data_IF_580960222534
#
_entry.id   IF_580960222534
#
_cell.length_a   1.000
_cell.length_b   1.000
_cell.length_c   1.000
_cell.angle_alpha   90.00
_cell.angle_beta   90.00
_cell.angle_gamma   90.00
#
_symmetry.space_group_name_H-M   'P 1'
#
loop_
_entity.id
_entity.type
_entity.pdbx_description
1 polymer ?
#
# COMPACT_ATOMS: atom_id res chain seq x y z
N UNK A 1 3.53 10.32 24.87
CA UNK A 1 3.83 10.62 23.16
C UNK A 1 3.15 9.57 22.06
N UNK A 2 2.17 9.92 21.41
CA UNK A 2 1.25 8.77 20.18
C UNK A 2 2.56 9.17 19.16
N UNK A 3 3.11 8.12 19.06
CA UNK A 3 3.74 7.58 17.67
C UNK A 3 3.30 7.52 16.30
N UNK A 4 3.16 8.90 15.40
CA UNK A 4 2.60 9.26 14.94
C UNK A 4 2.66 8.11 13.42
N UNK A 5 2.45 6.99 12.98
CA UNK A 5 2.41 5.68 12.30
C UNK A 5 3.38 6.52 10.83
N UNK A 6 4.36 6.47 10.47
CA UNK A 6 4.78 7.03 9.25
C UNK A 6 4.07 7.02 7.75
N UNK A 7 3.07 6.03 7.90
CA UNK A 7 2.75 5.66 6.39
C UNK A 7 1.07 5.58 6.83
N UNK A 8 0.65 6.59 6.07
CA UNK A 8 -1.01 6.91 5.72
C UNK A 8 -1.46 5.76 4.14
N UNK A 9 -2.56 5.58 4.82
CA UNK A 9 -2.97 5.12 2.99
C UNK A 9 -4.52 5.78 3.25
N UNK A 10 -4.49 6.54 2.29
CA UNK A 10 -5.65 7.52 1.57
C UNK A 10 -6.41 6.90 0.55
N UNK A 11 -7.14 6.07 0.51
CA UNK A 11 -8.20 6.02 -0.72
C UNK A 11 -9.06 6.87 -1.58
N UNK A 12 -8.91 7.52 -2.46
CA UNK A 12 -9.96 8.42 -3.54
C UNK A 12 -11.05 8.25 -3.69
N UNK A 13 -11.74 6.86 -3.87
CA UNK A 13 -13.19 6.98 -4.21
C UNK A 13 -13.96 5.92 -3.06
N UNK A 14 -13.54 4.77 -2.75
CA UNK A 14 -14.39 4.18 -1.89
C UNK A 14 -13.33 3.87 -0.74
N UNK A 15 -14.32 3.51 0.81
CA UNK A 15 -13.42 3.11 1.56
C UNK A 15 -12.53 1.91 1.53
N UNK A 16 -11.35 1.99 2.24
CA UNK A 16 -9.96 1.14 1.91
C UNK A 16 -9.70 1.32 3.35
N UNK A 17 -9.72 0.00 3.81
CA UNK A 17 -8.67 -0.34 5.23
C UNK A 17 -7.49 -0.82 5.15
N UNK A 18 -6.94 0.14 5.82
CA UNK A 18 -5.31 -0.54 5.88
C UNK A 18 -4.40 -0.92 6.65
N UNK A 19 -3.59 -2.02 6.82
CA UNK A 19 -3.03 -2.14 8.29
C UNK A 19 -1.48 -2.25 7.57
N UNK A 20 -0.73 -1.53 8.17
CA UNK A 20 0.89 -1.61 7.74
C UNK A 20 1.37 -2.86 8.42
N UNK A 21 1.74 -4.10 7.46
CA UNK A 21 2.51 -5.20 7.97
C UNK A 21 3.75 -5.38 7.97
N UNK A 22 4.60 -4.17 7.92
CA UNK A 22 6.07 -4.33 7.87
C UNK A 22 6.52 -3.01 7.17
N UNK A 23 7.66 -2.20 8.08
CA UNK A 23 8.11 -0.86 7.38
C UNK A 23 9.40 -1.39 7.68
N UNK A 24 9.93 -1.62 6.66
CA UNK A 24 11.68 -1.58 6.89
C UNK A 24 12.80 -0.87 5.66
N UNK A 25 13.62 -0.72 5.75
CA UNK A 25 14.49 0.77 4.55
C UNK A 25 14.32 0.24 2.64
N UNK A 26 14.18 -1.32 2.97
CA UNK A 26 14.04 -2.07 1.59
C UNK A 26 12.77 -2.14 1.07
N UNK A 27 12.02 -2.39 2.27
CA UNK A 27 10.24 -2.90 1.51
C UNK A 27 9.22 -1.94 2.42
N UNK A 28 8.73 -1.98 2.21
CA UNK A 28 6.98 -1.01 2.91
C UNK A 28 5.89 -2.54 2.47
N UNK A 29 5.34 -3.00 3.63
CA UNK A 29 4.54 -4.04 3.40
C UNK A 29 2.90 -3.64 4.14
N UNK A 30 1.71 -3.33 2.88
CA UNK A 30 0.55 -3.37 3.97
C UNK A 30 -0.61 -4.24 3.31
N UNK A 31 -1.51 -4.89 3.79
CA UNK A 31 -2.08 -5.41 3.58
C UNK A 31 -3.84 -4.68 3.40
N UNK A 32 -4.04 -4.36 2.70
CA UNK A 32 -5.77 -3.37 1.60
C UNK A 32 -6.79 -4.30 1.99
N UNK A 33 -7.74 -3.42 2.19
CA UNK A 33 -9.14 -4.66 2.22
C UNK A 33 -9.69 -3.51 1.79
N UNK A 34 -10.25 -3.72 1.38
CA UNK A 34 -11.62 -2.83 0.15
C UNK A 34 -13.18 -2.91 0.52
N UNK A 35 -13.61 -1.56 1.17
CA UNK A 35 -14.86 -1.44 1.71
C UNK A 35 -15.95 -0.32 1.62
N UNK A 36 -17.29 -0.78 1.74
CA UNK A 36 -17.81 -0.25 2.59
C UNK A 36 -18.54 -0.91 3.98
N UNK A 37 -18.34 -1.83 4.17
CA UNK A 37 -19.49 -2.58 5.43
C UNK A 37 -18.08 -4.08 5.89
N UNK A 38 -16.92 -3.72 6.10
CA UNK A 38 -15.91 -4.90 6.35
C UNK A 38 -16.12 -5.38 7.59
N UNK A 39 -16.65 -6.54 8.04
CA UNK A 39 -16.38 -6.76 9.79
C UNK A 39 -14.99 -7.21 10.06
N UNK A 40 -14.96 -6.39 11.39
CA UNK A 40 -13.75 -6.49 12.17
C UNK A 40 -14.45 -7.98 13.57
N UNK A 41 -13.69 -8.75 13.34
CA UNK A 41 -13.86 -10.07 14.14
C UNK A 41 -12.79 -10.24 15.09
N UNK A 42 -12.44 -9.58 16.24
CA UNK A 42 -11.27 -9.28 17.22
C UNK A 42 -10.05 -8.71 16.09
N UNK A 43 -9.17 -9.17 16.04
CA UNK A 43 -8.06 -8.79 15.13
C UNK A 43 -8.03 -9.04 13.61
N UNK A 44 -9.01 -9.75 13.68
CA UNK A 44 -9.02 -10.11 11.86
C UNK A 44 -10.30 -8.91 11.10
N UNK A 45 -9.61 -8.77 10.05
CA UNK A 45 -10.75 -7.82 8.94
C UNK A 45 -11.01 -9.03 7.80
N UNK A 46 -12.81 -8.98 7.71
CA UNK A 46 -12.92 -10.05 6.26
C UNK A 46 -13.41 -9.40 5.41
N UNK A 47 -13.10 -8.45 4.05
CA UNK A 47 -14.26 -7.79 3.39
C UNK A 47 -14.86 -8.62 2.94
N UNK A 48 -16.16 -8.19 2.80
CA UNK A 48 -17.40 -8.72 2.30
C UNK A 48 -17.43 -9.16 0.62
N UNK A 49 -16.62 -8.21 -0.29
CA UNK A 49 -16.35 -8.52 -1.11
C UNK A 49 -15.04 -7.55 -1.79
N UNK A 50 -14.18 -8.35 -2.90
CA UNK A 50 -13.33 -7.00 -3.60
C UNK A 50 -14.26 -5.70 -4.08
N UNK A 51 -13.36 -4.99 -3.83
CA UNK A 51 -13.77 -3.68 -4.79
C UNK A 51 -12.67 -2.61 -5.07
N UNK A 52 -12.59 -2.43 -6.86
CA UNK A 52 -11.86 -1.56 -7.25
C UNK A 52 -11.75 -0.07 -6.18
N UNK A 53 -10.29 -0.21 -6.17
CA UNK A 53 -9.93 0.81 -4.95
C UNK A 53 -8.31 1.56 -5.32
N UNK A 54 -8.76 2.80 -5.64
CA UNK A 54 -7.46 3.78 -5.66
C UNK A 54 -7.14 4.70 -4.34
N UNK A 55 -5.94 4.30 -4.67
CA UNK A 55 -4.96 4.98 -3.12
C UNK A 55 -4.18 5.46 -3.53
N UNK A 56 -3.67 6.27 -2.38
CA UNK A 56 -3.02 7.09 -2.23
C UNK A 56 -1.84 6.42 -0.92
N UNK A 57 -0.42 6.26 -1.10
CA UNK A 57 0.43 5.95 0.17
C UNK A 57 1.11 7.47 0.05
N UNK A 58 1.36 7.61 1.63
CA UNK A 58 1.93 8.76 2.21
C UNK A 58 2.63 8.21 2.97
N UNK A 59 4.05 8.21 2.74
CA UNK A 59 4.91 8.11 3.70
C UNK A 59 5.52 8.97 4.27
N UNK A 60 5.68 9.44 5.38
CA UNK A 60 6.55 10.69 6.17
C UNK A 60 8.06 9.67 6.45
N UNK A 61 8.44 11.18 6.48
CA UNK A 61 10.13 11.21 7.14
C UNK A 61 10.13 9.39 8.07
N UNK A 62 11.08 8.93 7.76
CA UNK A 62 11.59 7.80 8.83
C UNK A 62 12.25 6.37 7.98
N UNK A 63 12.07 5.18 8.26
CA UNK A 63 12.75 3.97 8.09
C UNK A 63 12.99 4.02 6.35
N UNK A 64 11.16 3.49 5.70
CA UNK A 64 11.20 3.82 3.94
C UNK A 64 11.17 4.61 3.80
N UNK A 65 11.82 5.70 2.82
CA UNK A 65 11.66 7.25 2.28
C UNK A 65 11.13 7.06 0.55
N UNK A 66 10.25 8.13 0.44
CA UNK A 66 10.03 8.29 -1.29
C UNK A 66 10.24 9.24 -1.16
N UNK A 67 11.54 9.52 -1.86
CA UNK A 67 11.71 10.55 -2.78
C UNK A 67 10.47 11.24 -4.22
N UNK A 68 10.90 12.50 -4.29
CA UNK A 68 9.86 12.86 -5.25
C UNK A 68 10.19 12.15 -6.62
N UNK A 69 9.52 11.82 -7.65
CA UNK A 69 9.55 11.07 -9.20
C UNK A 69 10.78 9.97 -8.68
N UNK A 70 11.02 9.74 -7.11
CA UNK A 70 11.34 8.23 -7.09
C UNK A 70 10.59 6.77 -7.51
N UNK A 71 11.46 6.13 -7.96
CA UNK A 71 10.33 4.99 -8.59
C UNK A 71 10.73 3.37 -7.78
N UNK A 72 9.40 2.84 -7.56
CA UNK A 72 9.16 1.80 -6.82
C UNK A 72 8.43 0.64 -7.19
N UNK A 73 8.95 -0.66 -6.82
CA UNK A 73 8.22 -1.80 -7.70
C UNK A 73 7.36 -2.00 -6.60
N UNK A 74 6.04 -2.04 -7.25
CA UNK A 74 4.88 -2.28 -6.43
C UNK A 74 4.96 -3.91 -7.11
N UNK A 75 4.45 -4.54 -5.95
CA UNK A 75 3.37 -5.70 -5.62
C UNK A 75 2.65 -6.43 -5.03
N UNK A 76 1.78 -7.13 -6.06
CA UNK A 76 0.20 -7.20 -5.30
C UNK A 76 0.19 -8.67 -5.19
N UNK A 77 0.06 -9.18 -3.61
CA UNK A 77 -0.93 -10.32 -3.86
C UNK A 77 -2.00 -10.73 -3.10
N UNK A 78 -2.61 -11.34 -3.97
CA UNK A 78 -3.98 -11.48 -3.24
C UNK A 78 -4.06 -12.74 -2.58
N UNK A 79 -5.15 -13.12 -1.87
CA UNK A 79 -5.52 -14.54 -1.03
C UNK A 79 -5.31 -15.64 -1.66
N UNK A 80 -6.01 -15.75 -3.15
CA UNK A 80 -5.88 -17.10 -3.68
C UNK A 80 -5.11 -16.94 -4.34
N UNK A 81 -3.80 -16.42 -4.28
CA UNK A 81 -2.03 -16.79 -4.52
C UNK A 81 -1.95 -15.99 -5.80
N UNK A 82 -2.69 -15.30 -6.34
CA UNK A 82 -2.63 -14.03 -7.62
C UNK A 82 -1.22 -13.66 -7.63
N UNK A 83 -0.83 -13.07 -8.03
CA UNK A 83 0.24 -11.89 -7.95
C UNK A 83 0.52 -11.27 -8.84
N UNK A 84 0.75 -9.46 -9.03
CA UNK A 84 1.13 -9.00 -10.07
C UNK A 84 2.32 -7.85 -9.62
N UNK A 85 3.17 -7.17 -10.35
CA UNK A 85 3.96 -6.62 -10.34
C UNK A 85 4.24 -5.39 -11.37
N UNK A 86 3.98 -4.38 -10.78
CA UNK A 86 4.06 -2.89 -11.78
C UNK A 86 5.27 -2.41 -11.14
N UNK A 87 5.90 -1.34 -12.15
CA UNK A 87 6.85 -0.18 -11.70
C UNK A 87 5.70 1.29 -11.48
N UNK A 88 5.49 1.76 -10.10
CA UNK A 88 5.18 2.95 -10.19
C UNK A 88 6.47 4.22 -9.88
N UNK A 89 5.67 5.50 -9.90
CA UNK A 89 6.55 6.26 -9.60
C UNK A 89 5.97 7.34 -8.65
N UNK A 90 6.88 8.13 -7.78
CA UNK A 90 6.25 8.86 -6.86
C UNK A 90 5.77 10.26 -7.00
N UNK A 91 4.99 11.14 -6.82
CA UNK A 91 4.44 12.33 -7.62
C UNK A 91 5.48 13.33 -7.04
N UNK A 92 5.27 14.58 -7.45
CA UNK A 92 5.96 15.63 -7.40
C UNK A 92 6.29 16.32 -5.10
N UNK A 93 5.21 15.32 -4.68
CA UNK A 93 5.47 15.44 -3.40
C UNK A 93 5.76 14.34 -2.64
N UNK A 94 6.23 13.54 -3.01
CA UNK A 94 6.71 11.95 -2.70
C UNK A 94 5.46 11.07 -1.77
N UNK A 95 4.42 11.17 -2.82
CA UNK A 95 2.93 10.33 -2.94
C UNK A 95 3.40 8.81 -3.88
N UNK A 96 2.90 8.26 -3.59
CA UNK A 96 3.17 6.84 -4.32
C UNK A 96 1.12 6.70 -4.33
N UNK A 97 0.50 6.43 -6.19
CA UNK A 97 -0.90 6.34 -6.48
C UNK A 97 -0.92 5.37 -7.42
N UNK A 98 -1.67 4.56 -6.90
CA UNK A 98 -1.78 3.06 -7.70
C UNK A 98 -3.40 2.91 -7.59
N UNK A 99 -4.02 2.03 -8.85
CA UNK A 99 -5.14 1.34 -8.50
C UNK A 99 -5.12 -0.40 -8.27
N UNK A 100 -5.89 -0.81 -7.50
CA UNK A 100 -5.98 -2.35 -7.14
C UNK A 100 -7.47 -2.93 -7.13
N UNK A 101 -7.81 -4.23 -7.06
CA UNK A 101 -9.14 -4.65 -6.76
C UNK A 101 -8.82 -5.23 -5.11
N UNK A 102 -9.12 -4.49 -4.05
CA UNK A 102 -8.51 -4.18 -2.54
C UNK A 102 -9.53 -5.44 -2.48
N UNK A 103 -9.06 -6.11 -1.79
CA UNK A 103 -10.09 -7.70 -0.83
C UNK A 103 -9.30 -7.88 0.37
N UNK A 104 -8.11 -8.64 0.39
CA UNK A 104 -7.13 -8.92 1.17
C UNK A 104 -6.12 -9.10 0.84
N UNK A 105 -5.80 -8.30 0.27
CA UNK A 105 -4.53 -8.19 -0.99
C UNK A 105 -3.06 -7.34 -0.12
N UNK A 106 -2.20 -8.33 -0.20
CA UNK A 106 -0.74 -7.55 0.42
C UNK A 106 0.06 -6.96 -0.67
N UNK A 107 -0.04 -5.26 0.02
CA UNK A 107 1.10 -4.93 -1.11
C UNK A 107 2.15 -4.74 -0.38
N UNK A 108 3.34 -4.98 -1.64
CA UNK A 108 4.61 -5.05 -1.15
C UNK A 108 5.42 -3.61 -2.30
N UNK A 109 6.23 -3.10 -1.65
CA UNK A 109 6.80 -1.45 -1.99
C UNK A 109 7.80 -1.99 -1.42
N UNK A 110 8.79 -1.75 -3.08
CA UNK A 110 10.31 -1.65 -2.85
C UNK A 110 10.86 -1.08 -3.73
N UNK A 111 12.05 0.15 -2.97
CA UNK A 111 12.56 0.72 -4.16
C UNK A 111 13.22 0.09 -5.01
N UNK A 112 12.88 0.91 -6.57
CA UNK A 112 13.46 0.19 -7.17
C UNK A 112 14.70 0.53 -7.37
N UNK A 113 15.68 -0.40 -7.29
CA UNK A 113 17.33 -0.30 -7.41
C UNK A 113 17.28 0.16 -9.19
N UNK A 114 17.44 1.55 -9.04
CA UNK A 114 17.95 2.03 -10.49
C UNK A 114 18.93 0.77 -11.35
N UNK A 115 18.28 0.62 -12.66
CA UNK A 115 19.19 0.11 -13.32
C UNK A 115 20.23 0.73 -13.65
N UNK A 116 21.72 0.60 -12.67
CA UNK A 116 22.71 1.80 -13.44
C UNK A 116 22.43 1.02 -15.50
N UNK A 117 22.58 1.36 -16.04
CA UNK A 117 22.40 1.55 -17.42
C UNK A 117 24.15 0.93 -17.99
#
# INVERSE_FOLDING_TARGET
MLTRTPVAVRPYTTGCLARLDRYAPDELRISLYGDPTSTVVGNRISPRRPAPSQVRILVGTGTYEVAPASVHLLTTHEKDGAQASQTIRADSTGHLDFSLWAKETLVTLKPAKEQAE
#
